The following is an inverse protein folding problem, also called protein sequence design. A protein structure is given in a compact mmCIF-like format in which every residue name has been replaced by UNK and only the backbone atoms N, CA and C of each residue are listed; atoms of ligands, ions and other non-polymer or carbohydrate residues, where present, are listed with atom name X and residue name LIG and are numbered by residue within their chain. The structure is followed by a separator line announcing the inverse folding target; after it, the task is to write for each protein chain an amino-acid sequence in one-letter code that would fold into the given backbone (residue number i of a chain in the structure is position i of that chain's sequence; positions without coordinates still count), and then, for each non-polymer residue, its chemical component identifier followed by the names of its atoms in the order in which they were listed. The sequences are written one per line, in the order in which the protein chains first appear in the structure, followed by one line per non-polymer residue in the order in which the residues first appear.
data_IF_487927072981
#
_entry.id   IF_487927072981
#
_cell.length_a   1.000
_cell.length_b   1.000
_cell.length_c   1.000
_cell.angle_alpha   90.00
_cell.angle_beta   90.00
_cell.angle_gamma   90.00
#
_symmetry.space_group_name_H-M   'P 1'
#
loop_
_entity.id
_entity.type
_entity.pdbx_description
1 polymer ?
#
# COMPACT_ATOMS: atom_id res chain seq x y z
N UNK A 1 3.92 12.11 -64.19
CA UNK A 1 4.44 10.99 -63.17
C UNK A 1 3.68 10.12 -62.53
N UNK A 2 3.39 9.14 -63.10
CA UNK A 2 2.23 8.13 -62.57
C UNK A 2 2.69 7.53 -61.31
N UNK A 3 1.73 7.66 -60.67
CA UNK A 3 2.06 7.20 -59.13
C UNK A 3 1.88 5.31 -59.43
N UNK A 4 3.13 5.08 -59.16
CA UNK A 4 3.25 3.32 -59.21
C UNK A 4 3.02 2.89 -57.83
N UNK A 5 1.59 1.94 -58.48
CA UNK A 5 1.31 0.80 -57.86
C UNK A 5 1.97 0.23 -57.31
N UNK A 6 3.08 -0.07 -57.34
CA UNK A 6 4.25 -0.90 -56.68
C UNK A 6 4.33 -0.11 -55.31
N UNK A 7 4.62 1.00 -55.26
CA UNK A 7 4.84 1.76 -53.72
C UNK A 7 4.35 1.69 -52.96
N UNK A 8 2.67 2.38 -53.92
CA UNK A 8 1.84 1.99 -52.67
C UNK A 8 1.45 1.06 -52.18
N UNK A 9 1.53 -0.47 -52.71
CA UNK A 9 1.59 -1.67 -52.01
C UNK A 9 2.48 -1.76 -51.27
N UNK A 10 3.35 -1.49 -51.54
CA UNK A 10 4.64 -1.87 -50.21
C UNK A 10 4.28 -0.82 -49.08
N UNK A 11 3.95 0.34 -49.12
CA UNK A 11 3.43 1.19 -48.32
C UNK A 11 2.20 0.84 -47.02
N UNK A 12 1.26 0.36 -48.38
CA UNK A 12 0.20 -0.42 -47.41
C UNK A 12 0.49 -1.86 -46.41
N UNK A 13 1.32 -2.40 -47.27
CA UNK A 13 1.88 -3.54 -46.51
C UNK A 13 2.91 -3.39 -45.26
N UNK A 14 3.87 -2.41 -45.33
CA UNK A 14 4.14 -1.72 -44.29
C UNK A 14 3.25 -0.92 -43.06
N UNK A 15 2.28 -0.68 -43.52
CA UNK A 15 1.33 0.22 -42.31
C UNK A 15 0.57 -1.08 -41.42
N UNK A 16 0.64 -1.71 -42.39
CA UNK A 16 -0.25 -3.15 -41.44
C UNK A 16 0.41 -3.82 -40.71
N UNK A 17 1.55 -4.07 -41.05
CA UNK A 17 2.63 -5.27 -40.72
C UNK A 17 3.04 -5.02 -39.28
N UNK A 18 3.37 -3.41 -39.45
CA UNK A 18 4.09 -2.20 -37.91
C UNK A 18 2.71 -1.51 -37.09
N UNK A 19 1.60 -2.17 -37.88
CA UNK A 19 0.42 -1.49 -36.81
C UNK A 19 0.55 -1.76 -35.13
N UNK A 20 0.58 -0.92 -34.28
CA UNK A 20 0.74 -0.82 -32.74
C UNK A 20 -0.93 -0.91 -32.34
N UNK A 21 -0.76 -1.78 -31.68
CA UNK A 21 0.87 -1.92 -30.39
C UNK A 21 1.76 -2.90 -31.07
N UNK A 22 2.94 -2.60 -30.80
CA UNK A 22 3.54 -3.69 -30.97
C UNK A 22 5.12 -4.16 -29.79
N UNK A 23 5.67 -5.77 -30.03
CA UNK A 23 6.62 -5.71 -28.98
C UNK A 23 8.25 -5.49 -30.01
N UNK A 24 9.11 -4.40 -29.54
CA UNK A 24 10.05 -3.77 -30.25
C UNK A 24 11.78 -4.39 -29.00
N UNK A 25 12.30 -5.14 -29.47
CA UNK A 25 13.41 -5.48 -27.93
C UNK A 25 12.84 -5.81 -26.96
N UNK A 26 11.85 -6.89 -26.95
CA UNK A 26 11.17 -7.00 -25.31
C UNK A 26 10.02 -6.04 -24.66
N UNK A 27 10.36 -4.91 -25.34
CA UNK A 27 9.80 -3.37 -25.45
C UNK A 27 8.40 -3.41 -25.66
N UNK A 28 7.05 -3.02 -25.35
CA UNK A 28 5.85 -2.76 -26.11
C UNK A 28 5.44 -1.01 -26.57
N UNK A 29 5.26 -1.14 -27.85
CA UNK A 29 5.11 0.26 -28.20
C UNK A 29 3.58 0.34 -28.55
N UNK A 30 2.99 1.53 -27.88
CA UNK A 30 1.68 1.44 -28.11
C UNK A 30 1.11 3.09 -28.87
N UNK A 31 0.44 3.17 -29.27
CA UNK A 31 -0.55 4.60 -29.95
C UNK A 31 -0.71 5.56 -28.16
N UNK A 32 0.12 6.64 -27.62
CA UNK A 32 -0.60 7.37 -26.89
C UNK A 32 -0.90 8.77 -27.44
N UNK A 33 -2.10 9.61 -27.47
CA UNK A 33 -2.02 10.83 -27.89
C UNK A 33 -1.80 10.84 -29.27
N UNK A 34 -1.82 10.04 -30.24
CA UNK A 34 -1.69 10.21 -31.49
C UNK A 34 0.32 9.97 -31.75
N UNK A 35 1.00 9.55 -30.73
CA UNK A 35 2.33 9.23 -30.77
C UNK A 35 2.87 7.99 -30.61
N UNK A 36 4.09 7.59 -31.09
CA UNK A 36 4.58 6.21 -30.51
C UNK A 36 4.94 6.49 -29.17
N UNK A 37 4.33 5.67 -28.27
CA UNK A 37 5.07 5.69 -27.20
C UNK A 37 5.43 4.40 -26.84
N UNK A 38 6.97 4.27 -26.03
CA UNK A 38 7.30 2.54 -25.38
C UNK A 38 7.12 2.42 -23.83
N UNK A 39 6.44 1.75 -23.44
CA UNK A 39 5.76 0.91 -22.05
C UNK A 39 7.14 0.31 -21.65
N UNK A 40 8.07 0.47 -21.09
CA UNK A 40 9.14 0.23 -20.50
C UNK A 40 9.16 0.24 -18.90
N UNK A 41 9.64 -0.98 -18.38
CA UNK A 41 10.16 -1.49 -16.60
C UNK A 41 11.56 -0.56 -16.36
N UNK A 42 11.53 0.45 -15.79
CA UNK A 42 12.62 1.05 -15.45
C UNK A 42 12.95 1.44 -13.67
N UNK A 43 14.02 0.90 -12.88
CA UNK A 43 14.03 1.57 -11.99
C UNK A 43 14.60 2.68 -12.16
N UNK A 44 13.86 3.88 -11.60
CA UNK A 44 14.41 5.12 -11.11
C UNK A 44 14.46 5.82 -9.93
N UNK A 45 15.73 6.34 -10.22
CA UNK A 45 16.35 6.85 -8.61
C UNK A 45 15.62 8.80 -8.77
N UNK A 46 14.82 8.77 -8.26
CA UNK A 46 14.50 10.38 -8.07
C UNK A 46 15.22 11.17 -6.45
N UNK A 47 15.65 11.97 -6.80
CA UNK A 47 16.47 12.74 -5.78
C UNK A 47 15.66 13.86 -5.37
N UNK A 48 14.79 14.09 -4.49
CA UNK A 48 14.02 15.33 -4.64
C UNK A 48 14.81 15.99 -3.36
N UNK A 49 15.35 17.65 -4.15
CA UNK A 49 15.82 18.53 -2.89
C UNK A 49 15.10 19.46 -2.91
N UNK A 50 14.50 19.25 -1.49
CA UNK A 50 13.11 20.04 -1.19
C UNK A 50 13.90 21.64 -0.32
N UNK A 51 14.33 22.88 -0.14
CA UNK A 51 14.78 23.32 0.31
C UNK A 51 13.27 24.63 0.98
N UNK A 52 13.50 24.76 2.64
CA UNK A 52 12.68 25.32 3.36
C UNK A 52 11.06 24.68 3.61
N UNK A 53 11.16 23.65 3.49
CA UNK A 53 10.39 22.81 4.03
C UNK A 53 10.12 23.32 5.50
N UNK A 54 8.70 23.73 5.59
CA UNK A 54 8.18 23.89 7.50
C UNK A 54 7.52 22.83 7.59
N UNK A 55 7.74 21.85 7.70
CA UNK A 55 6.89 20.59 8.33
C UNK A 55 5.98 21.02 9.64
N UNK A 56 4.46 21.54 9.46
CA UNK A 56 3.84 21.58 10.77
C UNK A 56 2.74 20.27 10.93
N UNK A 57 3.38 19.49 11.99
CA UNK A 57 3.23 18.04 12.43
C UNK A 57 1.69 18.46 12.81
N UNK A 58 0.59 18.08 12.01
CA UNK A 58 -1.04 18.55 12.27
C UNK A 58 -1.03 16.98 12.83
N UNK A 59 -0.10 16.09 12.76
CA UNK A 59 -0.21 14.73 13.61
C UNK A 59 -0.43 14.62 15.50
N UNK A 60 0.06 16.04 16.06
CA UNK A 60 -0.20 15.98 16.93
C UNK A 60 -1.19 16.42 18.01
N UNK A 61 -2.78 15.88 17.07
CA UNK A 61 -4.03 16.05 17.79
C UNK A 61 -4.38 14.87 16.89
N UNK A 62 -3.82 13.45 16.59
CA UNK A 62 -4.46 12.26 16.14
C UNK A 62 -4.68 11.63 17.32
N UNK A 63 -6.22 11.29 17.31
CA UNK A 63 -6.96 10.34 18.67
C UNK A 63 -7.12 9.33 17.80
N UNK A 64 -7.14 7.76 17.97
CA UNK A 64 -7.59 6.46 17.56
C UNK A 64 -8.16 5.66 18.61
N UNK A 65 -8.57 4.53 18.23
CA UNK A 65 -9.48 4.11 18.76
C UNK A 65 -9.50 2.72 17.75
N UNK A 66 -9.13 1.19 18.48
CA UNK A 66 -9.23 0.20 17.82
C UNK A 66 -9.88 -0.92 18.67
N UNK A 67 -10.56 -1.88 17.87
CA UNK A 67 -11.30 -2.64 18.39
C UNK A 67 -10.56 -4.14 18.11
N UNK A 68 -10.32 -5.15 18.83
CA UNK A 68 -9.97 -6.51 18.50
C UNK A 68 -10.54 -7.33 18.31
N UNK A 69 -11.36 -7.97 17.48
CA UNK A 69 -12.57 -9.01 16.92
C UNK A 69 -12.10 -10.14 17.15
N UNK A 70 -11.25 -10.61 16.81
CA UNK A 70 -11.03 -12.19 16.47
C UNK A 70 -9.49 -12.51 16.36
N UNK A 71 -8.95 -13.55 17.27
CA UNK A 71 -7.40 -14.06 16.41
C UNK A 71 -7.61 -15.18 16.22
N UNK A 72 -6.70 -15.71 15.15
CA UNK A 72 -6.58 -17.01 14.44
C UNK A 72 -5.45 -17.31 13.64
N UNK A 73 -5.36 -18.77 14.04
CA UNK A 73 -3.57 -18.97 13.77
C UNK A 73 -3.28 -19.69 14.66
N UNK A 74 -1.78 -20.21 14.43
CA UNK A 74 -0.90 -20.83 15.18
C UNK A 74 0.29 -20.08 15.94
N UNK A 75 0.61 -20.33 17.04
CA UNK A 75 1.57 -20.40 17.60
C UNK A 75 3.28 -20.67 17.22
N UNK A 76 4.59 -19.96 17.74
CA UNK A 76 5.51 -20.36 17.55
C UNK A 76 5.53 -21.06 15.72
N UNK A 77 5.20 -20.52 14.57
CA UNK A 77 4.57 -21.17 13.30
C UNK A 77 5.37 -19.64 12.91
N UNK A 78 6.08 -20.29 11.16
CA UNK A 78 6.67 -18.72 10.37
C UNK A 78 5.36 -18.06 9.62
N UNK A 79 3.86 -18.71 9.44
CA UNK A 79 2.49 -18.17 9.73
C UNK A 79 2.30 -17.16 10.16
N UNK A 80 2.44 -17.30 11.55
CA UNK A 80 1.92 -16.43 12.73
C UNK A 80 0.46 -16.44 12.97
N UNK A 81 -0.20 -15.96 13.74
CA UNK A 81 -1.82 -15.48 13.68
C UNK A 81 -2.01 -14.43 13.28
N UNK A 82 -3.42 -14.31 12.61
CA UNK A 82 -4.07 -12.95 12.34
C UNK A 82 -5.04 -12.83 13.19
N UNK A 83 -4.72 -11.03 13.21
CA UNK A 83 -5.92 -10.47 14.76
C UNK A 83 -6.70 -9.45 13.06
N UNK A 84 -7.68 -9.70 14.02
CA UNK A 84 -9.05 -8.83 12.79
C UNK A 84 -9.22 -7.32 14.05
N UNK A 85 -9.05 -6.03 12.78
CA UNK A 85 -9.24 -5.25 14.04
C UNK A 85 -10.21 -4.12 13.16
N UNK A 86 -10.89 -3.61 13.99
CA UNK A 86 -11.35 -1.94 13.56
C UNK A 86 -10.83 -0.91 14.01
N UNK A 87 -9.72 0.06 13.41
CA UNK A 87 -9.46 1.15 14.01
C UNK A 87 -10.22 2.38 13.51
N UNK A 88 -11.06 3.04 13.99
CA UNK A 88 -10.99 4.51 13.89
C UNK A 88 -9.81 5.75 13.92
N UNK A 89 -9.55 6.17 13.34
CA UNK A 89 -8.77 7.48 13.84
C UNK A 89 -9.42 8.83 13.29
N UNK A 90 -9.19 9.71 13.55
CA UNK A 90 -9.89 11.81 13.61
C UNK A 90 -9.26 11.90 12.28
N UNK A 91 -8.31 11.58 11.90
CA UNK A 91 -6.91 11.43 10.32
C UNK A 91 -7.58 10.56 9.50
N UNK A 92 -7.36 11.10 7.81
CA UNK A 92 -8.09 10.12 7.09
C UNK A 92 -7.26 8.70 6.90
N UNK A 93 -6.01 8.86 7.30
CA UNK A 93 -4.68 7.47 7.49
C UNK A 93 -3.57 8.17 8.55
N UNK A 94 -4.14 6.97 9.42
CA UNK A 94 -2.58 7.11 10.70
C UNK A 94 -2.16 5.60 10.74
N UNK A 95 -0.90 5.29 11.52
CA UNK A 95 -0.44 4.06 12.13
C UNK A 95 -0.71 4.39 13.62
N UNK A 96 -1.18 3.31 14.29
CA UNK A 96 -1.10 3.67 16.20
C UNK A 96 0.13 1.73 16.01
N UNK A 97 0.84 2.35 17.14
CA UNK A 97 1.74 0.89 17.46
C UNK A 97 1.07 0.50 18.93
N UNK A 98 0.65 -1.21 18.76
CA UNK A 98 0.24 -1.83 19.70
C UNK A 98 1.54 -2.41 20.65
N UNK A 99 1.13 -2.12 21.83
CA UNK A 99 2.21 -2.92 22.91
C UNK A 99 1.05 -3.52 23.52
N UNK A 100 1.91 -5.31 23.82
CA UNK A 100 1.42 -6.21 24.52
C UNK A 100 2.35 -6.66 25.11
N UNK A 101 2.15 -7.54 26.40
CA UNK A 101 3.35 -8.80 27.18
C UNK A 101 4.23 -9.42 25.99
N UNK A 102 3.39 -10.07 25.02
CA UNK A 102 4.09 -10.73 24.12
C UNK A 102 4.57 -10.38 22.95
N UNK A 103 4.91 -8.59 23.03
CA UNK A 103 5.40 -7.82 21.72
C UNK A 103 3.90 -6.93 21.35
N UNK A 104 5.23 -6.24 20.25
CA UNK A 104 4.47 -5.16 19.78
C UNK A 104 4.13 -4.74 18.85
N UNK A 105 3.35 -4.43 17.88
CA UNK A 105 2.79 -4.29 15.85
C UNK A 105 2.46 -3.21 15.81
N UNK A 106 2.45 -2.68 14.76
CA UNK A 106 1.85 -1.62 14.41
C UNK A 106 -0.05 -1.67 13.25
N UNK A 107 -0.29 -1.29 13.87
CA UNK A 107 -2.09 -1.42 13.27
C UNK A 107 -2.02 -0.33 12.18
N UNK A 108 -3.55 0.24 11.18
CA UNK A 108 -3.47 0.98 10.42
C UNK A 108 -4.68 1.73 10.52
N UNK A 109 -4.89 2.94 11.03
CA UNK A 109 -6.32 2.69 11.32
C UNK A 109 -6.72 4.26 10.43
N UNK A 110 -8.15 4.55 10.46
CA UNK A 110 -8.53 5.15 8.58
C UNK A 110 -10.31 5.87 9.23
N UNK A 111 -10.19 7.05 8.72
CA UNK A 111 -11.94 7.71 8.89
C UNK A 111 -12.21 7.45 7.28
N UNK A 112 -13.84 6.69 7.27
CA UNK A 112 -13.93 6.21 8.35
C UNK A 112 -13.39 4.61 8.63
N UNK A 113 -13.98 4.12 9.73
CA UNK A 113 -13.37 2.78 10.51
C UNK A 113 -13.73 1.24 9.37
N UNK A 114 -12.58 0.56 9.41
CA UNK A 114 -12.54 -0.04 8.55
C UNK A 114 -11.89 -1.24 8.90
N UNK A 115 -12.34 -2.82 8.55
CA UNK A 115 -11.77 -4.33 9.05
C UNK A 115 -10.70 -4.23 8.34
N UNK A 116 -9.91 -4.64 9.16
CA UNK A 116 -8.81 -4.80 8.77
C UNK A 116 -8.22 -6.55 9.32
N UNK A 117 -7.03 -6.44 9.03
CA UNK A 117 -6.21 -7.93 9.41
C UNK A 117 -4.87 -7.77 9.36
N UNK A 118 -3.76 -7.61 10.71
CA UNK A 118 -2.71 -7.62 10.55
C UNK A 118 -2.04 -9.49 10.89
N UNK A 119 -1.11 -9.96 10.19
CA UNK A 119 -0.05 -10.59 10.91
C UNK A 119 0.73 -10.46 12.26
N UNK A 120 0.40 -11.36 13.33
CA UNK A 120 1.66 -11.12 14.65
C UNK A 120 1.85 -12.52 14.47
N UNK A 121 3.30 -12.54 15.69
CA UNK A 121 3.97 -13.57 15.99
C UNK A 121 3.87 -14.11 17.53
N UNK A 122 3.40 -14.95 17.65
CA UNK A 122 3.22 -15.78 19.26
C UNK A 122 4.24 -16.67 19.74
N UNK A 123 4.56 -16.48 20.47
CA UNK A 123 5.38 -17.50 21.19
C UNK A 123 4.03 -18.68 22.08
N UNK A 124 3.03 -18.26 22.79
CA UNK A 124 1.73 -18.96 23.60
C UNK A 124 0.58 -19.34 22.86
N UNK A 125 0.48 -20.69 23.01
CA UNK A 125 -1.52 -20.38 22.42
C UNK A 125 -2.22 -19.85 23.06
N UNK A 126 -2.05 -19.63 24.93
CA UNK A 126 -3.00 -18.88 25.57
C UNK A 126 -2.58 -17.27 25.30
N UNK A 127 -3.37 -16.21 24.89
CA UNK A 127 -3.22 -15.06 24.71
C UNK A 127 -4.50 -14.30 25.25
N UNK A 128 -4.24 -14.13 26.58
CA UNK A 128 -5.33 -13.00 27.15
C UNK A 128 -4.55 -12.14 27.84
N UNK A 129 -4.08 -11.00 27.38
CA UNK A 129 -3.37 -10.12 27.63
C UNK A 129 -4.41 -8.09 26.87
N UNK A 130 -3.99 -7.37 28.24
CA UNK A 130 -4.39 -6.30 27.75
C UNK A 130 -2.80 -5.56 27.37
N UNK A 131 -3.48 -4.53 26.08
CA UNK A 131 -2.83 -4.49 25.52
C UNK A 131 -2.55 -2.72 25.26
N UNK A 132 -1.99 -1.77 24.91
CA UNK A 132 -2.02 -0.41 24.95
C UNK A 132 -1.77 -0.08 23.69
N UNK A 133 -2.74 0.68 23.29
CA UNK A 133 -2.57 1.60 21.83
C UNK A 133 -2.02 2.79 21.91
N UNK A 134 -0.94 3.16 21.11
CA UNK A 134 -0.31 4.53 21.01
C UNK A 134 -0.56 5.26 19.86
N UNK A 135 -1.51 6.06 19.40
CA UNK A 135 -1.52 6.57 18.14
C UNK A 135 -0.16 8.02 18.28
N UNK A 136 -0.11 8.59 17.07
CA UNK A 136 1.32 8.86 16.69
C UNK A 136 1.00 10.51 17.36
N UNK A 137 0.20 10.92 18.54
CA UNK A 137 -0.40 11.84 19.14
C UNK A 137 -0.47 11.44 20.42
N UNK A 138 0.42 11.87 20.93
CA UNK A 138 0.41 12.19 23.04
C UNK A 138 0.48 10.30 23.34
N UNK A 139 1.24 10.68 24.32
CA UNK A 139 1.19 9.31 25.41
C UNK A 139 -0.31 9.28 26.14
N UNK A 140 -1.16 9.25 25.51
CA UNK A 140 -2.77 8.56 26.15
C UNK A 140 -2.35 7.56 26.00
N UNK A 141 -2.23 7.07 26.78
CA UNK A 141 -2.78 5.37 27.03
C UNK A 141 -4.10 5.17 26.62
N UNK A 142 -4.51 4.38 25.24
CA UNK A 142 -5.71 3.77 25.01
C UNK A 142 -5.81 2.79 25.86
N UNK A 143 -6.83 2.69 26.97
CA UNK A 143 -7.04 1.61 27.61
C UNK A 143 -8.52 0.79 26.75
N UNK A 144 -8.25 -0.53 26.42
CA UNK A 144 -9.43 -1.12 26.07
C UNK A 144 -9.34 -2.36 26.14
N UNK A 145 -9.88 -3.10 27.43
CA UNK A 145 -9.96 -4.18 28.57
C UNK A 145 -10.95 -5.21 26.98
N UNK A 146 -10.14 -5.56 26.25
CA UNK A 146 -10.61 -6.82 25.50
C UNK A 146 -11.13 -8.21 26.32
N UNK A 147 -11.85 -7.78 27.00
CA UNK A 147 -12.20 -9.43 27.50
C UNK A 147 -12.74 -9.94 26.49
N UNK A 148 -11.94 -11.74 26.69
CA UNK A 148 -13.17 -12.73 26.48
C UNK A 148 -12.46 -14.24 27.69
#
# INVERSE_FOLDING_TARGET
MACDATGNSLLQKALIDNKLPQIIEGNKVISKNGRPTLETQATVSLQLIVQKLMVESRVDYATCAAVFQKLEGAYGVPSGAKIFYSCKSDFSLTTAFVECPSGSFNIMCTNPDKERTTTIYLTSPDVDEVCTIRCPARDGNCVDSGRR
#
